data_IF_707690805572
#
_entry.id   IF_707690805572
#
_cell.length_a   1.000
_cell.length_b   1.000
_cell.length_c   1.000
_cell.angle_alpha   90.00
_cell.angle_beta   90.00
_cell.angle_gamma   90.00
#
_symmetry.space_group_name_H-M   'P 1'
#
loop_
_entity.id
_entity.type
_entity.pdbx_description
1 polymer ?
#
# COMPACT_ATOMS: atom_id res chain seq x y z
N UNK A 1 12.02 0.20 -2.58
CA UNK A 1 12.36 1.56 -1.74
C UNK A 1 11.48 1.14 -0.26
N UNK A 2 12.06 1.45 0.41
CA UNK A 2 11.19 1.80 1.79
C UNK A 2 10.55 3.21 1.32
N UNK A 3 9.37 3.45 1.69
CA UNK A 3 9.28 4.68 1.73
C UNK A 3 9.14 5.51 3.19
N UNK A 4 10.32 6.54 3.11
CA UNK A 4 10.83 6.91 4.29
C UNK A 4 9.58 7.53 5.12
N UNK A 5 8.73 6.98 5.69
CA UNK A 5 7.32 7.29 6.20
C UNK A 5 7.63 7.10 7.77
N UNK A 6 7.26 8.24 8.34
CA UNK A 6 7.18 8.01 9.70
C UNK A 6 6.07 7.61 10.43
N UNK A 7 6.20 6.68 11.36
CA UNK A 7 5.23 5.25 11.66
C UNK A 7 4.41 6.20 12.71
N UNK A 8 3.33 5.96 12.62
CA UNK A 8 1.96 6.24 14.05
C UNK A 8 1.71 5.22 14.71
N UNK A 9 1.64 5.31 15.98
CA UNK A 9 1.56 4.25 16.83
C UNK A 9 0.42 3.52 16.91
N UNK A 10 -0.99 4.91 16.12
CA UNK A 10 -2.44 4.46 16.08
C UNK A 10 -3.03 4.46 17.31
N UNK A 11 -2.68 3.84 18.29
CA UNK A 11 -3.62 4.68 19.50
C UNK A 11 -5.30 3.54 19.39
N UNK A 12 -5.84 4.85 19.72
CA UNK A 12 -7.15 4.68 19.70
C UNK A 12 -7.79 4.93 18.51
N UNK A 13 -6.88 5.84 17.36
CA UNK A 13 -7.51 6.38 16.35
C UNK A 13 -8.59 4.97 15.31
N UNK A 14 -9.61 5.98 15.02
CA UNK A 14 -10.43 5.13 13.95
C UNK A 14 -10.04 4.62 13.20
N UNK A 15 -9.01 5.20 12.10
CA UNK A 15 -8.40 5.46 11.05
C UNK A 15 -7.45 4.72 10.87
N UNK A 16 -6.49 3.91 11.78
CA UNK A 16 -5.44 3.00 12.18
C UNK A 16 -5.75 1.71 10.77
N UNK A 17 -6.50 1.02 10.78
CA UNK A 17 -6.50 0.32 9.80
C UNK A 17 -6.48 0.59 8.62
N UNK A 18 -7.00 1.34 7.96
CA UNK A 18 -6.53 1.90 6.70
C UNK A 18 -5.45 3.22 6.15
N UNK A 19 -4.56 3.36 7.74
CA UNK A 19 -3.32 4.08 7.74
C UNK A 19 -2.46 3.39 7.26
N UNK A 20 -1.63 3.81 6.36
CA UNK A 20 -0.26 3.50 6.14
C UNK A 20 1.09 3.39 7.12
N UNK A 21 0.92 4.63 7.54
CA UNK A 21 1.42 5.48 8.79
C UNK A 21 1.66 4.38 9.73
N UNK A 22 0.54 3.73 10.49
CA UNK A 22 0.33 2.56 11.33
C UNK A 22 0.57 1.47 10.86
N UNK A 23 0.10 0.69 9.85
CA UNK A 23 0.30 -0.48 8.99
C UNK A 23 1.70 -0.40 8.55
N UNK A 24 2.59 0.15 7.95
CA UNK A 24 3.68 -0.01 7.34
C UNK A 24 5.12 -1.06 8.48
N UNK A 25 5.42 -1.60 7.93
CA UNK A 25 6.71 -2.62 8.76
C UNK A 25 7.54 -1.88 9.12
N UNK A 26 8.08 -2.21 10.17
CA UNK A 26 9.35 -0.96 10.71
C UNK A 26 10.93 -1.88 10.38
N UNK A 27 11.27 -1.25 9.66
CA UNK A 27 13.08 -1.41 9.41
C UNK A 27 14.24 -0.38 9.89
N UNK A 28 15.10 -1.56 10.44
CA UNK A 28 16.19 -0.17 10.98
C UNK A 28 15.51 0.71 12.22
N UNK A 29 16.51 1.75 12.38
CA UNK A 29 15.89 2.55 13.31
C UNK A 29 14.95 3.36 12.76
N UNK A 30 13.87 3.72 13.20
CA UNK A 30 12.50 4.43 12.86
C UNK A 30 12.32 5.64 13.97
N UNK A 31 12.19 6.66 13.50
CA UNK A 31 11.05 7.59 13.79
C UNK A 31 9.62 7.30 13.97
N UNK A 32 8.93 7.59 14.98
CA UNK A 32 7.65 7.32 15.60
C UNK A 32 7.13 8.81 15.82
N UNK A 33 5.90 9.38 15.13
CA UNK A 33 5.16 10.04 15.80
C UNK A 33 4.78 9.64 17.76
N UNK A 34 5.19 10.42 18.56
CA UNK A 34 5.19 10.01 19.81
C UNK A 34 3.35 9.57 20.73
N UNK A 35 2.60 10.35 19.96
CA UNK A 35 1.00 10.20 20.31
C UNK A 35 0.71 10.36 18.87
N UNK A 36 -0.42 10.12 18.07
CA UNK A 36 -1.68 10.01 17.05
C UNK A 36 -2.35 11.26 16.97
N UNK A 37 -1.74 11.62 16.07
CA UNK A 37 -2.15 13.49 15.44
C UNK A 37 -4.36 13.39 15.12
N UNK A 38 -4.62 12.39 15.25
CA UNK A 38 -5.80 12.01 15.04
C UNK A 38 -6.83 13.34 15.96
N UNK A 39 -7.64 14.09 15.33
CA UNK A 39 -8.50 14.89 16.22
C UNK A 39 -9.79 14.02 16.26
N UNK A 40 -10.32 13.46 17.59
CA UNK A 40 -11.67 13.39 17.81
C UNK A 40 -12.82 14.64 17.92
N UNK A 41 -12.63 15.65 17.50
CA UNK A 41 -13.21 16.60 17.31
C UNK A 41 -14.02 16.83 16.21
N UNK A 42 -12.79 17.15 15.14
CA UNK A 42 -12.96 16.99 13.95
C UNK A 42 -13.32 15.64 13.00
N UNK A 43 -12.81 14.49 13.89
CA UNK A 43 -13.27 13.31 12.90
C UNK A 43 -11.76 13.10 11.80
N UNK A 44 -10.84 14.19 12.09
CA UNK A 44 -10.02 14.04 10.99
C UNK A 44 -8.37 13.72 11.47
N UNK A 45 -7.31 13.58 10.72
CA UNK A 45 -5.85 13.42 10.97
C UNK A 45 -5.35 14.26 9.47
N UNK A 46 -4.63 14.89 9.73
CA UNK A 46 -3.33 15.27 8.48
C UNK A 46 -2.68 14.48 7.86
N UNK A 47 -2.11 13.67 9.10
CA UNK A 47 -1.26 13.00 8.63
C UNK A 47 -1.59 11.55 8.17
N UNK A 48 -3.03 11.67 8.01
CA UNK A 48 -3.75 10.17 7.27
C UNK A 48 -3.35 10.17 6.30
N UNK A 49 -2.28 8.71 5.95
CA UNK A 49 -1.94 8.29 4.28
C UNK A 49 -3.20 6.83 4.38
N UNK A 50 -4.16 7.36 3.25
CA UNK A 50 -4.87 6.01 3.29
C UNK A 50 -4.39 4.82 1.98
N UNK A 51 -4.73 3.84 2.76
CA UNK A 51 -4.22 2.50 1.67
C UNK A 51 -4.45 2.80 0.08
N UNK A 52 -5.46 3.02 -0.13
CA UNK A 52 -5.79 3.62 -1.46
C UNK A 52 -4.92 4.46 -1.88
N UNK A 53 -4.08 5.13 -1.18
CA UNK A 53 -2.77 5.83 -1.94
C UNK A 53 -2.05 5.18 -2.78
N UNK A 54 -1.99 3.78 -1.96
CA UNK A 54 -0.68 2.90 -2.83
C UNK A 54 -1.55 1.96 -3.92
N UNK A 55 -2.73 2.15 -4.07
CA UNK A 55 -3.37 1.38 -5.38
C UNK A 55 -2.51 1.88 -6.39
N UNK A 56 -2.44 0.71 -7.83
CA UNK A 56 -1.80 0.87 -8.95
C UNK A 56 -2.57 1.64 -9.41
N UNK A 57 -2.46 2.32 -10.28
CA UNK A 57 -3.08 3.44 -11.45
C UNK A 57 -3.16 2.09 -12.57
N UNK A 58 -4.25 2.58 -13.16
CA UNK A 58 -4.49 1.74 -14.49
C UNK A 58 -2.98 1.76 -15.47
N UNK A 59 -2.31 2.98 -15.72
CA UNK A 59 -1.21 2.99 -16.33
C UNK A 59 0.17 2.18 -15.60
N UNK A 60 -0.03 1.48 -14.42
CA UNK A 60 0.84 1.03 -13.94
C UNK A 60 0.49 -0.93 -13.96
N UNK A 61 -0.77 -0.93 -14.06
CA UNK A 61 -0.89 -1.80 -14.29
C UNK A 61 -1.18 -2.28 -15.67
N UNK A 62 -1.32 -1.83 -16.55
CA UNK A 62 -1.06 -1.69 -18.15
C UNK A 62 0.24 -1.99 -18.35
N UNK A 63 1.52 -1.60 -17.80
CA UNK A 63 2.87 -1.46 -18.08
C UNK A 63 3.25 -2.86 -17.15
N UNK A 64 2.58 -3.53 -15.72
CA UNK A 64 2.97 -4.92 -15.55
C UNK A 64 2.65 -5.37 -16.29
N UNK A 65 1.26 -5.74 -16.65
CA UNK A 65 0.88 -6.78 -16.96
C UNK A 65 1.20 -6.80 -18.81
N UNK A 66 1.83 -5.64 -19.62
CA UNK A 66 2.71 -5.81 -20.28
C UNK A 66 3.91 -6.69 -20.71
N UNK A 67 4.01 -6.58 -19.21
CA UNK A 67 6.08 -6.81 -18.84
C UNK A 67 5.63 -8.20 -18.66
N UNK A 68 4.66 -8.70 -18.08
CA UNK A 68 4.07 -10.18 -18.09
C UNK A 68 3.77 -11.20 -19.27
N UNK A 69 2.93 -10.42 -20.34
CA UNK A 69 2.43 -10.41 -21.59
C UNK A 69 3.95 -10.98 -22.25
N UNK A 70 4.71 -10.29 -21.92
CA UNK A 70 6.15 -10.48 -22.91
C UNK A 70 7.31 -11.47 -22.72
N UNK A 71 6.91 -11.45 -21.22
CA UNK A 71 7.80 -13.42 -20.84
C UNK A 71 6.89 -14.09 -20.88
N UNK A 72 5.83 -14.41 -20.83
CA UNK A 72 5.54 -15.45 -21.65
C UNK A 72 5.72 -15.70 -23.08
N UNK A 73 6.36 -15.24 -23.69
CA UNK A 73 6.71 -15.17 -24.78
C UNK A 73 5.75 -14.54 -26.20
N UNK A 74 5.04 -13.07 -25.89
CA UNK A 74 3.27 -12.54 -26.09
C UNK A 74 2.88 -13.48 -26.62
N UNK A 75 1.88 -14.41 -26.71
CA UNK A 75 0.88 -15.06 -26.90
C UNK A 75 0.14 -14.36 -27.51
N UNK A 76 -0.82 -14.51 -28.92
CA UNK A 76 -2.17 -14.06 -29.23
C UNK A 76 -3.07 -14.42 -27.92
N UNK A 77 -4.01 -13.42 -27.30
CA UNK A 77 -5.22 -13.52 -27.09
C UNK A 77 -4.73 -13.60 -25.49
N UNK A 78 -5.49 -13.57 -25.10
CA UNK A 78 -5.94 -13.97 -23.18
C UNK A 78 -5.17 -12.76 -22.19
N UNK A 79 -5.36 -11.33 -22.71
CA UNK A 79 -4.83 -10.28 -22.04
C UNK A 79 -5.45 -10.22 -20.38
N UNK A 80 -6.53 -10.97 -20.35
CA UNK A 80 -6.91 -10.79 -18.44
C UNK A 80 -5.96 -11.24 -18.04
N UNK A 81 -5.57 -12.40 -18.38
CA UNK A 81 -4.92 -13.25 -17.39
C UNK A 81 -3.62 -12.16 -16.93
N UNK A 82 -2.87 -11.51 -17.89
CA UNK A 82 -1.23 -10.80 -17.42
C UNK A 82 -2.05 -9.15 -16.55
N UNK A 83 -3.32 -9.07 -16.79
CA UNK A 83 -3.56 -7.80 -16.12
C UNK A 83 -4.23 -8.26 -14.53
N UNK A 84 -4.94 -9.35 -14.67
CA UNK A 84 -5.14 -9.85 -13.19
C UNK A 84 -3.86 -10.39 -12.49
N UNK A 85 -2.87 -11.21 -13.24
CA UNK A 85 -1.40 -10.98 -12.53
C UNK A 85 -0.90 -9.95 -11.84
N UNK A 86 -1.09 -8.88 -12.97
CA UNK A 86 -0.68 -7.45 -12.59
C UNK A 86 -1.23 -6.98 -11.25
N UNK A 87 -2.65 -7.46 -11.06
CA UNK A 87 -3.41 -6.87 -10.02
C UNK A 87 -2.69 -7.54 -8.80
N UNK A 88 -2.69 -9.11 -8.61
CA UNK A 88 -2.32 -9.57 -7.78
C UNK A 88 -0.91 -9.33 -7.07
N UNK A 89 0.29 -9.06 -7.80
CA UNK A 89 1.60 -8.70 -8.09
C UNK A 89 1.25 -7.55 -7.18
N UNK A 90 0.98 -6.39 -7.50
CA UNK A 90 0.57 -5.40 -6.87
C UNK A 90 0.19 -5.20 -5.17
N UNK A 91 -1.14 -5.97 -4.99
CA UNK A 91 -1.48 -6.34 -3.92
C UNK A 91 -0.50 -7.21 -2.92
N UNK A 92 0.31 -7.97 -3.45
CA UNK A 92 1.00 -8.42 -2.92
C UNK A 92 2.57 -7.96 -2.48
N UNK A 93 3.00 -7.03 -3.23
CA UNK A 93 3.80 -6.21 -2.83
C UNK A 93 3.32 -5.06 -1.64
N UNK A 94 2.46 -4.46 -1.77
CA UNK A 94 1.37 -3.58 -0.41
C UNK A 94 1.33 -4.82 0.40
N UNK A 95 1.17 -5.59 0.80
CA UNK A 95 0.34 -6.54 1.95
C UNK A 95 2.12 -6.95 2.28
N UNK A 96 3.28 -7.28 1.63
CA UNK A 96 4.78 -7.68 1.90
C UNK A 96 4.72 -6.16 2.86
N UNK A 97 4.77 -5.10 2.24
CA UNK A 97 5.15 -3.72 3.45
C UNK A 97 4.34 -3.44 4.62
N UNK A 98 3.14 -4.23 4.90
CA UNK A 98 1.87 -4.16 5.67
C UNK A 98 2.45 -5.19 7.22
N UNK A 99 1.72 -4.38 8.36
CA UNK A 99 1.71 -5.58 9.09
C UNK A 99 0.36 -6.11 8.86
N UNK A 100 0.49 -7.38 9.98
CA UNK A 100 -1.05 -7.95 9.94
C UNK A 100 -2.05 -7.38 10.56
N UNK A 101 -3.29 -7.32 10.81
CA UNK A 101 -4.46 -6.38 11.70
C UNK A 101 -4.00 -7.20 12.87
N UNK A 102 -4.24 -6.38 14.10
CA UNK A 102 -4.08 -7.13 15.34
C UNK A 102 -5.59 -6.89 16.04
#
# INVERSE_FOLDING_TARGET
>A
MSDDVTRCPGGQCPLRDDCYRFRAVAYGRYDALGTPPYDRATGACEHHLPLSRYEPTEADLRTRAYHLWQRRGAPEGSPGLDWSAAREQFAAELAARLSPLR
#
